data_IF_693701109094
#
_entry.id   IF_693701109094
#
_cell.length_a   1.000
_cell.length_b   1.000
_cell.length_c   1.000
_cell.angle_alpha   90.00
_cell.angle_beta   90.00
_cell.angle_gamma   90.00
#
_symmetry.space_group_name_H-M   'P 1'
#
loop_
_entity.id
_entity.type
_entity.pdbx_description
1 polymer ?
#
# COMPACT_ATOMS: atom_id res chain seq x y z
N UNK A 1 -10.39 -12.56 -7.27
CA UNK A 1 -9.43 -12.49 -6.43
C UNK A 1 -8.83 -11.14 -5.86
N UNK A 2 -9.13 -10.54 -5.50
CA UNK A 2 -8.49 -8.80 -5.11
C UNK A 2 -7.05 -8.76 -5.32
N UNK A 3 -6.54 -7.84 -6.10
CA UNK A 3 -5.10 -6.97 -6.50
C UNK A 3 -4.27 -6.06 -5.50
N UNK A 4 -3.40 -6.49 -5.39
CA UNK A 4 -2.64 -5.61 -4.44
C UNK A 4 -1.26 -5.47 -4.91
N UNK A 5 -0.76 -4.35 -5.00
CA UNK A 5 0.30 -3.56 -5.50
C UNK A 5 1.30 -3.61 -3.97
N UNK A 6 2.05 -4.36 -4.44
CA UNK A 6 2.98 -4.25 -3.11
C UNK A 6 4.55 -3.05 -3.92
N UNK A 7 4.62 -1.51 -2.81
CA UNK A 7 6.14 -1.02 -3.47
C UNK A 7 6.88 -0.65 -2.45
N UNK A 8 8.09 -1.54 -2.93
CA UNK A 8 9.22 -1.90 -2.36
C UNK A 8 10.37 -2.47 -2.67
N UNK A 9 11.39 -1.63 -2.27
CA UNK A 9 12.73 -1.58 -2.99
C UNK A 9 13.39 -2.91 -2.83
N UNK A 10 13.13 -3.27 -0.88
CA UNK A 10 13.89 -4.49 -0.71
C UNK A 10 13.37 -6.03 -0.80
N UNK A 11 13.87 -6.56 -2.13
CA UNK A 11 13.53 -7.79 -2.91
C UNK A 11 12.67 -9.07 -1.71
N UNK A 12 13.99 -8.88 -0.72
CA UNK A 12 13.30 -10.25 0.77
C UNK A 12 11.87 -9.39 1.07
N UNK A 13 11.96 -8.45 1.62
CA UNK A 13 11.04 -7.91 2.09
C UNK A 13 9.70 -8.01 1.87
N UNK A 14 10.01 -7.31 0.20
CA UNK A 14 8.78 -7.16 -1.10
C UNK A 14 7.68 -8.71 -1.07
N UNK A 15 8.82 -9.79 -0.97
CA UNK A 15 9.14 -11.37 -0.95
C UNK A 15 8.22 -11.60 0.47
N UNK A 16 8.38 -10.94 1.25
CA UNK A 16 7.68 -11.67 2.73
C UNK A 16 5.62 -10.80 2.83
N UNK A 17 6.26 -9.64 1.94
CA UNK A 17 4.65 -9.07 2.16
C UNK A 17 3.98 -9.59 1.22
N UNK A 18 4.36 -9.65 0.09
CA UNK A 18 3.66 -10.66 -1.42
C UNK A 18 2.87 -12.31 -0.75
N UNK A 19 3.72 -13.11 -0.04
CA UNK A 19 3.25 -14.11 0.80
C UNK A 19 2.57 -14.08 1.78
N UNK A 20 2.30 -13.20 2.83
CA UNK A 20 1.24 -12.76 3.38
C UNK A 20 -0.11 -12.40 2.80
N UNK A 21 0.20 -11.41 2.05
CA UNK A 21 -0.67 -11.09 1.37
C UNK A 21 -1.65 -12.35 0.22
N UNK A 22 -0.81 -13.36 -0.44
CA UNK A 22 -1.76 -14.36 -1.12
C UNK A 22 -2.23 -14.99 0.09
N UNK A 23 -1.69 -15.57 1.29
CA UNK A 23 -1.87 -15.99 2.09
C UNK A 23 -3.38 -15.45 2.81
N UNK A 24 -3.94 -13.86 2.80
CA UNK A 24 -4.48 -13.27 2.81
C UNK A 24 -5.97 -13.30 1.49
N UNK A 25 -5.42 -13.90 0.87
CA UNK A 25 -6.54 -13.89 -0.16
C UNK A 25 -6.44 -12.39 -1.44
N UNK A 26 -5.44 -12.15 -1.76
CA UNK A 26 -4.75 -11.59 -2.35
C UNK A 26 -3.98 -11.54 -3.62
N UNK A 27 -4.19 -11.38 -4.79
CA UNK A 27 -3.47 -11.24 -5.99
C UNK A 27 -1.91 -10.24 -5.74
N UNK A 28 -1.01 -10.37 -5.13
CA UNK A 28 0.34 -9.52 -5.16
C UNK A 28 0.65 -9.37 -6.65
N UNK A 29 1.18 -8.10 -6.85
CA UNK A 29 2.22 -7.65 -7.93
C UNK A 29 3.31 -6.78 -7.22
N UNK A 30 4.53 -7.31 -7.37
CA UNK A 30 5.32 -6.19 -6.60
C UNK A 30 6.37 -5.31 -7.51
N UNK A 31 6.54 -4.23 -7.25
CA UNK A 31 7.70 -3.77 -7.97
C UNK A 31 8.31 -2.54 -7.31
N UNK A 32 9.71 -2.68 -7.68
CA UNK A 32 10.41 -2.36 -6.98
C UNK A 32 11.34 -1.41 -6.83
N UNK A 33 10.47 -0.41 -7.35
CA UNK A 33 10.83 1.38 -7.60
C UNK A 33 9.66 1.94 -7.80
N UNK A 34 9.71 3.05 -7.72
CA UNK A 34 8.55 4.15 -7.87
C UNK A 34 8.12 3.96 -9.15
N UNK A 35 9.02 4.25 -10.10
CA UNK A 35 8.59 4.17 -11.61
C UNK A 35 7.77 3.22 -12.10
N UNK A 36 8.34 2.04 -11.80
CA UNK A 36 7.92 0.67 -11.66
C UNK A 36 6.41 0.54 -11.21
N UNK A 37 6.49 1.04 -10.09
CA UNK A 37 4.88 1.25 -9.77
C UNK A 37 3.86 2.39 -10.40
N UNK A 38 4.52 3.50 -10.50
CA UNK A 38 3.74 4.01 -11.52
C UNK A 38 3.26 3.79 -12.74
N UNK A 39 4.17 3.25 -13.56
CA UNK A 39 3.57 2.18 -14.71
C UNK A 39 2.78 1.39 -14.41
N UNK A 40 2.73 0.28 -13.39
CA UNK A 40 1.56 -0.24 -12.82
C UNK A 40 0.41 0.02 -12.71
N UNK A 41 0.48 1.44 -11.82
CA UNK A 41 -0.91 1.98 -11.55
C UNK A 41 -1.62 2.39 -12.11
N UNK A 42 -0.81 3.27 -13.43
CA UNK A 42 -1.60 3.51 -14.85
C UNK A 42 -2.35 2.70 -15.99
N UNK A 43 -1.28 1.12 -15.95
CA UNK A 43 -1.81 0.14 -16.40
C UNK A 43 -2.76 -0.80 -16.34
N UNK A 44 -3.05 -0.84 -14.87
CA UNK A 44 -3.81 -2.10 -14.34
C UNK A 44 -4.68 -0.96 -13.02
N UNK A 45 -5.79 -1.62 -12.64
CA UNK A 45 -6.69 -1.32 -11.47
C UNK A 45 -6.42 -2.14 -10.36
N UNK A 46 -5.57 -1.94 -8.89
CA UNK A 46 -5.41 -2.49 -7.95
C UNK A 46 -7.00 -2.04 -7.02
N UNK A 47 -6.75 -3.16 -6.32
CA UNK A 47 -7.94 -3.06 -5.18
C UNK A 47 -7.24 -2.61 -3.68
N UNK A 48 -5.51 -2.29 -3.42
CA UNK A 48 -4.84 -2.04 -2.52
C UNK A 48 -3.64 -1.88 -2.58
N UNK A 49 -3.08 -0.88 -2.23
CA UNK A 49 -1.62 -0.84 -2.15
C UNK A 49 -0.71 -1.01 -0.58
N UNK A 50 0.19 -1.39 -0.79
CA UNK A 50 1.31 -1.15 0.15
C UNK A 50 2.41 -0.51 -0.11
N UNK A 51 2.59 0.69 0.37
CA UNK A 51 4.31 1.46 0.03
C UNK A 51 4.99 1.76 1.19
N UNK A 52 6.28 0.89 0.55
CA UNK A 52 7.35 1.29 1.89
C UNK A 52 7.76 2.59 1.67
N UNK A 53 7.97 3.13 2.67
CA UNK A 53 8.56 4.98 3.02
C UNK A 53 10.62 4.15 2.60
N UNK A 54 10.82 3.15 2.66
CA UNK A 54 12.12 3.65 2.68
C UNK A 54 12.84 3.70 0.95
N UNK A 55 11.89 4.06 0.38
CA UNK A 55 12.14 4.02 -0.46
C UNK A 55 12.99 5.79 -0.65
N UNK A 56 12.63 6.57 0.27
CA UNK A 56 12.35 7.77 1.02
C UNK A 56 11.22 8.56 1.12
N UNK A 57 11.22 9.12 2.21
CA UNK A 57 10.14 9.99 2.30
C UNK A 57 9.61 11.08 0.94
N UNK A 58 10.96 11.97 0.26
CA UNK A 58 10.61 12.27 -0.70
C UNK A 58 9.47 11.34 -2.09
N UNK A 59 9.99 10.43 -2.27
CA UNK A 59 9.51 9.38 -3.15
C UNK A 59 8.04 8.34 -2.66
N UNK A 60 7.89 8.71 -1.29
CA UNK A 60 6.84 8.11 -1.00
C UNK A 60 5.76 9.38 -1.28
N UNK A 61 5.49 10.62 -0.98
CA UNK A 61 4.92 11.88 -1.26
C UNK A 61 5.08 11.62 -2.98
N UNK A 62 5.73 12.23 -3.78
CA UNK A 62 5.38 12.20 -4.57
C UNK A 62 4.72 10.51 -5.09
N UNK A 63 4.88 9.48 -5.17
CA UNK A 63 3.77 8.47 -5.34
C UNK A 63 2.27 8.34 -5.16
N UNK A 64 2.12 9.26 -3.63
CA UNK A 64 0.84 9.51 -3.60
C UNK A 64 -0.06 10.37 -3.99
N UNK A 65 1.20 11.29 -4.60
CA UNK A 65 0.39 12.53 -5.27
C UNK A 65 0.61 12.07 -6.72
N UNK A 66 1.02 11.18 -7.17
CA UNK A 66 0.57 10.44 -8.45
C UNK A 66 -0.61 9.48 -8.55
N UNK A 67 -0.88 9.06 -7.18
CA UNK A 67 -2.14 8.12 -7.05
C UNK A 67 -3.26 8.81 -7.42
N UNK A 68 -3.01 10.05 -6.86
CA UNK A 68 -3.77 11.18 -6.83
C UNK A 68 -4.29 11.74 -8.25
N UNK A 69 -3.68 11.58 -8.86
CA UNK A 69 -3.24 12.56 -10.35
C UNK A 69 -4.11 11.03 -11.05
N UNK A 70 -3.81 9.94 -10.61
CA UNK A 70 -4.79 8.35 -11.56
C UNK A 70 -6.27 8.55 -10.83
N UNK A 71 -6.49 9.60 -9.82
CA UNK A 71 -7.70 9.17 -9.15
C UNK A 71 -8.07 7.52 -7.96
N UNK A 72 -6.56 7.43 -7.57
CA UNK A 72 -7.11 6.53 -6.92
C UNK A 72 -7.73 6.11 -5.54
N UNK A 73 -9.13 5.58 -6.03
CA UNK A 73 -9.50 4.92 -4.83
C UNK A 73 -9.22 4.05 -3.60
N UNK A 74 -8.16 3.41 -3.96
CA UNK A 74 -7.70 2.12 -3.71
C UNK A 74 -7.34 2.08 -1.94
N UNK A 75 -7.35 1.44 -1.00
CA UNK A 75 -6.78 1.80 0.12
C UNK A 75 -5.25 1.33 0.46
N UNK A 76 -4.86 2.35 1.22
CA UNK A 76 -3.03 2.31 0.70
C UNK A 76 -2.29 1.95 2.32
N UNK A 77 -1.62 1.20 2.36
CA UNK A 77 -1.63 0.75 3.52
C UNK A 77 -0.07 1.12 3.71
N UNK A 78 0.44 2.34 4.52
CA UNK A 78 1.91 2.61 4.63
C UNK A 78 3.13 1.87 5.69
N UNK A 79 4.04 1.29 4.89
CA UNK A 79 5.06 0.59 5.97
C UNK A 79 6.27 1.02 5.92
N UNK A 80 6.75 1.53 7.35
CA UNK A 80 8.02 2.41 7.52
C UNK A 80 8.41 2.11 8.94
N UNK A 81 9.80 2.25 8.44
CA UNK A 81 10.89 2.07 9.24
C UNK A 81 11.33 3.33 10.02
N UNK A 82 10.64 4.37 9.27
CA UNK A 82 11.13 5.98 9.33
C UNK A 82 10.35 6.03 11.06
N UNK A 83 10.84 7.78 11.61
CA UNK A 83 10.72 8.07 12.71
C UNK A 83 9.26 8.73 12.24
N UNK A 84 8.64 8.41 13.23
CA UNK A 84 7.13 8.78 13.60
C UNK A 84 6.66 10.12 13.28
N UNK A 85 7.57 11.05 13.04
CA UNK A 85 7.63 12.89 12.66
C UNK A 85 7.28 12.47 10.82
N UNK A 86 8.21 11.51 10.07
CA UNK A 86 7.93 11.48 8.93
C UNK A 86 6.85 10.67 8.81
N UNK A 87 6.50 9.47 9.12
CA UNK A 87 5.51 8.85 9.11
C UNK A 87 3.94 9.84 9.07
N UNK A 88 4.08 10.09 9.97
CA UNK A 88 3.00 11.36 10.49
C UNK A 88 2.41 12.47 8.82
N UNK A 89 3.94 12.96 8.72
CA UNK A 89 3.88 13.74 7.63
C UNK A 89 3.02 13.60 6.55
N UNK A 90 3.78 12.35 6.50
CA UNK A 90 2.98 11.46 4.94
C UNK A 90 2.21 10.79 4.82
N UNK A 91 1.51 10.80 5.92
CA UNK A 91 0.30 10.32 6.12
C UNK A 91 -0.91 11.14 5.78
N UNK A 92 -0.35 12.31 6.96
CA UNK A 92 -1.76 13.56 6.90
C UNK A 92 -1.31 14.36 5.38
N UNK A 93 -0.48 14.29 4.40
CA UNK A 93 -0.57 14.42 3.06
C UNK A 93 -1.50 13.33 2.04
N UNK A 94 -1.30 12.16 2.87
CA UNK A 94 -2.23 11.42 1.22
C UNK A 94 -4.05 11.90 2.21
N UNK A 95 -3.72 11.47 3.08
CA UNK A 95 -5.48 12.14 3.87
C UNK A 95 -5.62 13.97 3.43
N UNK A 96 -4.70 14.57 2.92
CA UNK A 96 -4.96 16.02 2.43
C UNK A 96 -5.21 15.89 0.60
N UNK A 97 -4.81 14.83 0.37
CA UNK A 97 -5.18 14.76 -0.96
C UNK A 97 -6.54 13.60 -1.30
N UNK A 98 -6.91 13.41 -0.25
CA UNK A 98 -8.00 12.45 -0.26
C UNK A 98 -7.76 11.04 -0.32
N UNK A 99 -6.61 10.26 -0.83
CA UNK A 99 -6.22 9.10 -0.52
C UNK A 99 -6.59 8.02 0.37
N UNK A 100 -6.78 6.96 0.39
CA UNK A 100 -7.73 6.34 1.43
C UNK A 100 -6.47 5.71 2.55
N UNK A 101 -5.77 5.98 2.97
CA UNK A 101 -4.86 5.90 3.98
C UNK A 101 -4.56 4.86 5.43
N UNK A 102 -4.74 3.90 5.18
CA UNK A 102 -4.71 3.33 6.42
C UNK A 102 -3.86 3.44 7.74
N UNK A 103 -4.23 2.70 8.71
CA UNK A 103 -2.85 2.59 9.61
C UNK A 103 -1.55 2.06 9.17
N UNK A 104 -0.41 2.58 9.35
CA UNK A 104 1.00 2.45 8.76
C UNK A 104 0.96 1.29 9.39
N UNK A 105 1.93 0.58 9.03
CA UNK A 105 2.52 -0.47 9.58
C UNK A 105 4.09 -0.74 9.92
N UNK A 106 4.76 -0.49 11.43
CA UNK A 106 5.74 -0.28 11.75
C UNK A 106 6.74 -1.35 11.04
N UNK A 107 7.99 -1.06 10.86
CA UNK A 107 9.40 -1.97 10.64
C UNK A 107 9.95 -1.71 12.13
N UNK A 108 10.45 -3.09 12.33
CA UNK A 108 10.50 -4.60 11.38
C UNK A 108 9.23 -5.03 10.86
N UNK A 109 8.54 -5.35 10.11
CA UNK A 109 6.96 -5.38 9.83
C UNK A 109 6.75 -6.68 11.22
N UNK A 110 5.50 -5.69 11.63
CA UNK A 110 4.87 -6.80 12.45
C UNK A 110 3.74 -7.84 11.53
N UNK A 111 4.34 -8.94 11.24
CA UNK A 111 3.35 -9.68 10.76
C UNK A 111 1.98 -9.88 10.52
N UNK A 112 1.69 -9.83 11.81
CA UNK A 112 0.54 -10.38 12.54
C UNK A 112 -0.45 -9.49 12.32
N UNK A 113 -0.30 -8.06 12.22
CA UNK A 113 -0.92 -6.51 11.75
C UNK A 113 -1.17 -6.51 10.71
N UNK A 114 -0.29 -6.51 9.66
CA UNK A 114 -0.53 -6.55 8.50
C UNK A 114 -1.35 -7.39 7.91
N UNK A 115 -0.71 -8.69 8.29
CA UNK A 115 -1.91 -9.74 8.12
C UNK A 115 -3.78 -9.40 8.52
N UNK A 116 -3.80 -8.90 9.87
CA UNK A 116 -4.72 -8.40 10.24
C UNK A 116 -5.55 -7.29 9.49
N UNK A 117 -4.77 -6.07 9.06
CA UNK A 117 -5.33 -5.28 8.02
C UNK A 117 -5.59 -5.61 7.25
N UNK A 118 -4.31 -6.30 6.62
CA UNK A 118 -4.90 -7.12 4.49
C UNK A 118 -6.32 -7.56 4.76
N UNK A 119 -6.57 -8.43 5.97
CA UNK A 119 -7.94 -9.64 6.12
C UNK A 119 -9.14 -8.31 6.22
N UNK A 120 -9.31 -7.57 7.06
CA UNK A 120 -9.98 -6.40 7.25
C UNK A 120 -10.18 -5.56 5.77
N UNK A 121 -9.23 -5.40 5.09
CA UNK A 121 -9.27 -4.80 3.84
C UNK A 121 -10.15 -5.51 3.13
N UNK A 122 -10.03 -7.41 3.12
CA UNK A 122 -10.59 -7.89 2.05
C UNK A 122 -12.13 -8.11 2.49
N UNK A 123 -12.53 -7.73 4.00
CA UNK A 123 -13.45 -8.00 4.22
C UNK A 123 -14.26 -6.48 3.51
N UNK A 124 -13.89 -5.78 3.60
CA UNK A 124 -14.43 -4.29 3.25
C UNK A 124 -14.92 -4.51 1.86
N UNK A 125 -13.86 -4.92 1.26
CA UNK A 125 -13.62 -4.93 -0.27
C UNK A 125 -14.90 -5.88 -0.50
N UNK A 126 -15.00 -7.12 -0.34
CA UNK A 126 -16.14 -7.92 -0.04
C UNK A 126 -17.48 -7.33 -0.14
N UNK A 127 -17.91 -6.58 1.25
CA UNK A 127 -18.72 -5.87 1.27
C UNK A 127 -19.07 -4.64 0.34
N UNK A 128 -18.04 -3.85 -0.25
CA UNK A 128 -18.34 -2.91 -0.93
C UNK A 128 -19.05 -3.71 -2.37
N UNK A 129 -18.60 -4.92 -2.57
CA UNK A 129 -19.27 -5.93 -4.18
C UNK A 129 -20.41 -6.08 -3.48
N UNK A 130 -20.84 -6.65 -2.00
CA UNK A 130 -22.17 -6.96 -2.10
C UNK A 130 -23.14 -5.49 -2.10
N UNK A 131 -23.22 -4.44 -2.21
CA UNK A 131 -23.35 -3.36 -1.36
C UNK A 131 -24.15 -2.91 -3.10
N UNK A 132 -24.79 -3.75 -3.62
CA UNK A 132 -25.04 -3.20 -5.05
C UNK A 132 -26.65 -2.46 -4.99
#
# INVERSE_FOLDING_TARGET
>A
MPRLLVIDDDHLHCMIICRIAAKAGFAPQAAASYDEAAKLAQEATFDCITLDLSLGAHAGVEMLRHLWVLRCKAPIIIITGCDDVVCRETVRIGKSLNLNVWEPVPKPVDLAMLRHSLEQLKIELEHTSVSV
#
